data_IF_802069216589
#
_entry.id   IF_802069216589
#
_cell.length_a   1.000
_cell.length_b   1.000
_cell.length_c   1.000
_cell.angle_alpha   90.00
_cell.angle_beta   90.00
_cell.angle_gamma   90.00
#
_symmetry.space_group_name_H-M   'P 1'
#
loop_
_entity.id
_entity.type
_entity.pdbx_description
1 polymer ?
#
# COMPACT_ATOMS: atom_id res chain seq x y z
N UNK A 1 27.29 -39.56 38.59
CA UNK A 1 26.49 -39.71 37.32
C UNK A 1 25.91 -38.14 37.13
N UNK A 2 26.63 -37.74 35.84
CA UNK A 2 26.83 -36.16 35.22
C UNK A 2 25.70 -36.08 34.66
N UNK A 3 24.31 -35.86 34.48
CA UNK A 3 23.14 -35.61 33.65
C UNK A 3 23.84 -34.44 32.61
N UNK A 4 24.18 -34.76 31.41
CA UNK A 4 24.09 -33.60 30.78
C UNK A 4 22.95 -33.70 30.10
N UNK A 5 22.80 -31.67 30.22
CA UNK A 5 21.27 -31.29 29.74
C UNK A 5 21.32 -30.52 27.85
N UNK A 6 20.88 -31.38 27.37
CA UNK A 6 21.44 -31.06 25.58
C UNK A 6 20.59 -29.88 25.68
N UNK A 7 21.17 -28.97 25.12
CA UNK A 7 20.65 -27.47 24.80
C UNK A 7 20.23 -27.63 23.29
N UNK A 8 18.94 -27.76 23.00
CA UNK A 8 18.41 -27.91 21.62
C UNK A 8 18.42 -26.82 21.31
N UNK A 9 19.26 -25.87 20.58
CA UNK A 9 19.56 -24.72 19.16
C UNK A 9 18.49 -24.71 18.84
N UNK A 10 17.14 -24.52 19.00
CA UNK A 10 16.59 -24.36 17.27
C UNK A 10 17.52 -23.03 16.59
N UNK A 11 17.75 -23.51 15.58
CA UNK A 11 18.48 -22.45 14.34
C UNK A 11 16.66 -22.08 14.02
N UNK A 12 16.76 -20.68 14.52
CA UNK A 12 15.38 -20.00 13.77
C UNK A 12 15.76 -19.73 12.60
N UNK A 13 15.40 -20.29 11.37
CA UNK A 13 15.73 -20.38 9.87
C UNK A 13 15.19 -18.83 9.68
N UNK A 14 15.51 -18.11 9.20
CA UNK A 14 15.06 -16.49 8.83
C UNK A 14 13.94 -17.18 7.30
N UNK A 15 12.44 -16.65 6.95
CA UNK A 15 11.78 -17.19 6.74
C UNK A 15 11.91 -16.60 4.67
N UNK A 16 11.79 -17.87 4.24
CA UNK A 16 11.59 -17.94 2.58
C UNK A 16 10.57 -16.37 2.44
N UNK A 17 11.46 -15.55 1.57
CA UNK A 17 10.80 -14.76 1.13
C UNK A 17 10.63 -14.73 -0.56
N UNK A 18 9.47 -14.33 -1.43
CA UNK A 18 9.79 -13.66 -2.29
C UNK A 18 10.28 -11.87 -2.42
N UNK A 19 11.20 -11.33 -3.32
CA UNK A 19 11.60 -9.67 -3.32
C UNK A 19 10.98 -10.16 -4.57
N UNK A 20 10.33 -8.96 -5.15
CA UNK A 20 9.88 -8.03 -5.77
C UNK A 20 11.01 -6.94 -6.44
N UNK A 21 11.56 -6.86 -7.20
CA UNK A 21 12.00 -5.59 -8.01
C UNK A 21 11.36 -4.71 -8.72
N UNK A 22 11.58 -3.14 -8.86
CA UNK A 22 10.78 -2.46 -9.75
C UNK A 22 10.60 -2.41 -10.96
N UNK A 23 11.81 -3.36 -11.67
CA UNK A 23 11.87 -3.70 -13.06
C UNK A 23 11.52 -4.90 -13.50
N UNK A 24 9.74 -5.65 -12.04
CA UNK A 24 9.76 -6.55 -12.29
C UNK A 24 9.34 -8.09 -12.02
N UNK A 25 10.88 -7.81 -11.80
CA UNK A 25 11.98 -9.28 -11.90
C UNK A 25 11.43 -9.72 -10.29
N UNK A 26 11.16 -11.36 -10.26
CA UNK A 26 10.81 -11.91 -9.09
C UNK A 26 12.06 -12.73 -8.45
N UNK A 27 12.55 -12.88 -7.51
CA UNK A 27 13.82 -13.60 -6.55
C UNK A 27 13.24 -14.38 -5.31
N UNK A 28 13.33 -15.91 -5.23
CA UNK A 28 12.87 -15.95 -4.14
C UNK A 28 14.19 -16.92 -3.22
N UNK A 29 14.53 -16.69 -2.10
CA UNK A 29 15.66 -17.05 -1.00
C UNK A 29 15.03 -16.27 0.42
N UNK A 30 16.19 -16.50 1.04
CA UNK A 30 16.32 -16.09 2.52
C UNK A 30 17.00 -15.06 3.23
N UNK A 31 16.07 -13.68 3.29
CA UNK A 31 17.40 -13.00 3.81
C UNK A 31 18.37 -13.09 4.86
N UNK A 32 19.04 -12.53 4.77
CA UNK A 32 20.78 -12.84 5.51
C UNK A 32 20.64 -11.84 6.30
N UNK A 33 20.60 -9.94 5.38
CA UNK A 33 20.72 -9.12 6.01
C UNK A 33 20.24 -8.02 5.48
N UNK A 34 19.66 -7.00 6.24
CA UNK A 34 19.31 -5.76 5.67
C UNK A 34 20.20 -4.79 6.59
N UNK A 35 20.90 -4.26 5.83
CA UNK A 35 21.31 -2.82 6.57
C UNK A 35 21.82 -1.42 5.82
N UNK A 36 21.30 -0.32 5.99
CA UNK A 36 21.52 0.60 5.34
C UNK A 36 20.78 0.38 4.24
N UNK A 37 21.21 0.98 2.93
CA UNK A 37 20.29 0.78 1.90
C UNK A 37 20.40 -0.52 0.86
N UNK A 38 20.76 -1.70 1.48
CA UNK A 38 20.58 -3.27 0.87
C UNK A 38 19.92 -4.02 1.58
N UNK A 39 19.60 -4.83 0.96
CA UNK A 39 19.02 -5.99 1.31
C UNK A 39 20.25 -7.13 0.87
N UNK A 40 20.62 -8.30 1.65
CA UNK A 40 21.03 -9.68 1.31
C UNK A 40 20.70 -10.34 1.20
N UNK A 41 20.41 -11.22 0.08
CA UNK A 41 19.30 -12.30 -0.10
C UNK A 41 20.21 -13.45 -0.50
N UNK A 42 19.95 -15.14 -0.19
CA UNK A 42 20.09 -16.01 0.00
C UNK A 42 19.84 -16.80 -0.89
N UNK A 43 20.11 -17.03 -2.09
CA UNK A 43 19.51 -17.93 -3.43
C UNK A 43 20.16 -19.10 -3.69
N UNK A 44 19.62 -20.43 -3.00
CA UNK A 44 20.03 -21.60 -3.17
C UNK A 44 21.64 -21.87 -3.31
N UNK A 45 22.34 -20.75 -1.61
CA UNK A 45 23.81 -21.04 -1.44
C UNK A 45 24.47 -19.68 -1.52
N UNK A 46 23.94 -18.65 -2.54
CA UNK A 46 24.67 -17.94 -3.58
C UNK A 46 24.04 -16.62 -2.66
N UNK A 47 24.60 -15.66 -1.81
CA UNK A 47 24.44 -14.06 -1.53
C UNK A 47 24.47 -13.60 -2.95
N UNK A 48 23.58 -12.74 -2.35
CA UNK A 48 22.37 -11.85 -3.86
C UNK A 48 22.64 -10.27 -2.98
N UNK A 49 23.47 -9.34 -3.42
CA UNK A 49 22.88 -7.85 -2.90
C UNK A 49 21.83 -7.29 -3.65
N UNK A 50 20.82 -6.47 -3.27
CA UNK A 50 19.80 -5.69 -3.75
C UNK A 50 19.50 -4.56 -3.54
N UNK A 51 19.87 -3.59 -3.84
CA UNK A 51 19.80 -1.86 -3.60
C UNK A 51 17.60 -1.39 -2.82
N UNK A 52 17.67 -1.54 -1.63
CA UNK A 52 16.35 -1.31 -1.43
C UNK A 52 15.22 -0.56 -2.11
N UNK A 53 16.34 0.54 -2.90
CA UNK A 53 15.57 1.74 -3.46
C UNK A 53 14.94 1.31 -4.93
N UNK A 54 15.17 -0.25 -5.55
CA UNK A 54 15.16 -0.84 -6.87
C UNK A 54 13.82 -1.57 -5.97
N UNK A 55 13.65 -2.56 -4.67
CA UNK A 55 13.01 -3.07 -4.51
C UNK A 55 11.05 -2.36 -4.49
N UNK A 56 10.43 -3.15 -4.62
CA UNK A 56 9.01 -3.30 -4.87
C UNK A 56 8.54 -3.64 -3.55
N UNK A 57 8.83 -4.97 -3.08
CA UNK A 57 8.21 -5.28 -2.21
C UNK A 57 9.16 -6.68 -2.06
N UNK A 58 8.77 -7.64 -0.55
CA UNK A 58 9.17 -8.08 0.14
C UNK A 58 8.17 -9.16 0.70
N UNK A 59 8.02 -10.26 0.34
CA UNK A 59 6.68 -11.26 0.78
C UNK A 59 6.94 -12.34 1.26
N UNK A 60 7.22 -12.94 2.62
CA UNK A 60 6.97 -13.88 3.36
C UNK A 60 6.38 -15.02 2.67
N UNK A 61 6.96 -15.94 2.51
CA UNK A 61 6.21 -16.81 2.14
C UNK A 61 5.27 -17.83 2.89
N UNK A 62 3.85 -18.58 2.53
CA UNK A 62 3.23 -19.46 3.38
C UNK A 62 2.69 -18.86 5.02
N UNK A 63 2.93 -17.39 4.90
CA UNK A 63 2.26 -16.60 6.52
C UNK A 63 0.77 -16.45 5.89
N UNK A 64 -0.08 -16.57 6.96
CA UNK A 64 -1.27 -16.22 7.03
C UNK A 64 -1.43 -15.07 8.27
N UNK A 65 -2.29 -14.23 8.30
CA UNK A 65 -2.45 -13.80 9.47
C UNK A 65 -3.01 -14.40 11.02
N UNK A 66 -2.25 -14.25 11.05
CA UNK A 66 -2.24 -14.82 13.02
C UNK A 66 -3.34 -13.52 13.74
N UNK A 67 -4.59 -13.01 13.67
CA UNK A 67 -5.09 -12.04 14.62
C UNK A 67 -4.83 -12.11 16.15
N UNK A 68 -4.44 -11.00 17.16
CA UNK A 68 -4.33 -10.50 18.11
C UNK A 68 -5.93 -11.45 18.92
N UNK A 69 -5.64 -11.93 20.54
CA UNK A 69 -7.41 -12.13 21.25
C UNK A 69 -7.14 -11.30 22.09
N UNK A 70 -8.58 -11.33 22.02
CA UNK A 70 -8.97 -10.17 23.49
C UNK A 70 -9.86 -8.88 23.39
N UNK A 71 -9.57 -8.50 24.26
CA UNK A 71 -9.32 -6.70 23.71
C UNK A 71 -8.19 -6.55 22.94
N UNK A 72 -8.64 -5.50 21.49
CA UNK A 72 -7.73 -4.88 21.25
C UNK A 72 -7.87 -3.28 21.16
N UNK A 73 -6.74 -2.99 21.27
CA UNK A 73 -6.58 -1.37 20.97
C UNK A 73 -5.99 -1.08 19.49
N UNK A 74 -6.15 -0.18 18.95
CA UNK A 74 -5.87 0.48 17.17
C UNK A 74 -5.39 1.41 18.07
N UNK A 75 -3.99 2.06 17.76
CA UNK A 75 -3.47 2.90 17.85
C UNK A 75 -3.11 3.64 16.35
N UNK A 76 -3.53 4.80 16.18
CA UNK A 76 -2.77 4.84 14.88
C UNK A 76 -2.06 6.64 15.15
N UNK A 77 -0.73 6.36 14.86
CA UNK A 77 0.44 7.51 14.72
C UNK A 77 -0.07 8.15 13.62
N UNK A 78 0.63 9.18 13.58
CA UNK A 78 0.69 11.02 13.22
C UNK A 78 1.34 10.88 11.20
N UNK A 79 2.18 9.58 11.36
CA UNK A 79 2.38 9.05 10.17
C UNK A 79 1.91 7.97 9.46
N UNK A 80 0.72 7.43 9.89
CA UNK A 80 -0.44 6.95 9.45
C UNK A 80 0.23 5.53 9.51
N UNK A 81 0.79 4.91 10.53
CA UNK A 81 1.18 3.52 11.15
C UNK A 81 0.39 3.44 11.93
N UNK A 82 -0.53 1.85 12.16
CA UNK A 82 -1.17 1.22 12.76
C UNK A 82 -0.60 0.71 13.37
N UNK A 83 -0.98 0.23 15.12
CA UNK A 83 -0.53 -0.55 15.85
C UNK A 83 -1.69 -1.39 16.61
N UNK A 84 -1.90 -2.54 16.29
CA UNK A 84 -2.49 -3.11 17.33
C UNK A 84 -2.09 -3.63 18.68
N UNK A 85 -2.65 -3.46 19.86
CA UNK A 85 -2.14 -3.57 20.82
C UNK A 85 -3.22 -4.74 21.65
N UNK A 86 -2.86 -5.54 22.54
CA UNK A 86 -3.61 -5.66 23.91
C UNK A 86 -4.09 -4.17 24.88
N UNK A 87 -5.09 -4.20 25.59
CA UNK A 87 -5.70 -3.41 26.29
C UNK A 87 -3.83 -2.37 26.52
N UNK A 88 -3.49 -0.99 26.21
CA UNK A 88 -2.72 -0.38 26.87
C UNK A 88 -2.66 0.98 27.75
N UNK A 89 -1.94 1.39 28.35
CA UNK A 89 -1.63 2.39 29.47
C UNK A 89 -1.20 3.45 28.75
N UNK A 90 -1.18 4.74 29.35
CA UNK A 90 -1.26 6.09 29.48
C UNK A 90 -0.64 6.82 30.55
N UNK A 91 0.62 6.92 30.59
CA UNK A 91 1.18 7.79 31.78
C UNK A 91 2.22 8.65 31.41
N UNK A 92 2.47 10.08 32.03
CA UNK A 92 3.65 10.77 31.68
C UNK A 92 3.91 10.84 30.25
N UNK A 93 2.41 11.19 29.73
CA UNK A 93 3.29 11.52 28.20
C UNK A 93 3.55 10.42 27.37
N UNK A 94 3.44 8.99 28.09
CA UNK A 94 4.20 7.75 27.49
C UNK A 94 3.10 6.83 27.38
N UNK A 95 2.51 6.55 26.18
CA UNK A 95 1.74 4.93 25.78
C UNK A 95 2.74 3.98 25.90
N UNK A 96 2.11 2.92 26.68
CA UNK A 96 2.42 1.48 26.65
C UNK A 96 1.64 0.76 26.10
N UNK A 97 1.99 -0.28 25.74
CA UNK A 97 1.53 -1.56 24.95
C UNK A 97 2.17 -3.17 24.73
N UNK A 98 1.35 -4.31 24.38
CA UNK A 98 2.23 -4.86 23.96
C UNK A 98 1.32 -6.03 22.58
N UNK A 99 2.24 -5.86 21.64
CA UNK A 99 1.96 -6.62 20.06
C UNK A 99 2.32 -7.63 20.44
N UNK A 100 1.10 -8.90 20.65
CA UNK A 100 1.76 -9.87 20.90
C UNK A 100 1.92 -9.98 22.23
N UNK A 101 2.94 -10.95 22.41
CA UNK A 101 3.93 -10.86 23.62
C UNK A 101 5.36 -9.52 24.07
N UNK A 102 5.25 -8.72 22.72
CA UNK A 102 6.68 -7.52 22.54
C UNK A 102 5.89 -6.36 22.96
N UNK A 103 6.90 -6.03 24.03
CA UNK A 103 6.31 -4.65 25.06
C UNK A 103 6.33 -3.66 23.95
N UNK A 104 6.01 -2.62 24.01
CA UNK A 104 6.51 -1.07 22.97
C UNK A 104 6.07 0.02 24.15
N UNK A 105 6.61 1.09 23.35
CA UNK A 105 6.15 2.61 23.79
C UNK A 105 5.99 3.25 23.05
N UNK A 106 5.28 4.75 22.96
CA UNK A 106 5.19 5.70 21.91
C UNK A 106 5.00 7.17 22.49
N UNK A 107 5.43 8.18 22.59
CA UNK A 107 4.97 9.17 22.80
C UNK A 107 3.69 10.03 22.39
N UNK A 108 2.92 10.63 23.50
CA UNK A 108 1.78 10.50 22.71
C UNK A 108 1.45 11.86 22.13
N UNK A 109 2.82 12.50 21.15
CA UNK A 109 3.02 13.59 20.34
C UNK A 109 2.86 12.77 19.22
N UNK A 110 3.06 11.52 19.26
CA UNK A 110 3.31 11.03 17.91
C UNK A 110 1.94 9.93 17.51
N UNK A 111 1.00 9.93 18.42
CA UNK A 111 -0.36 9.55 18.21
C UNK A 111 -1.36 10.75 17.81
N UNK A 112 -1.68 9.93 16.86
CA UNK A 112 -2.91 10.90 16.07
C UNK A 112 -4.62 10.45 17.07
N UNK A 113 -4.34 9.06 17.70
CA UNK A 113 -5.62 8.52 17.65
C UNK A 113 -5.38 7.16 18.16
N UNK A 114 -6.23 6.92 19.21
CA UNK A 114 -6.45 5.67 20.17
C UNK A 114 -7.78 4.88 20.07
N UNK A 115 -8.18 3.75 18.83
CA UNK A 115 -9.55 3.06 19.48
C UNK A 115 -9.30 2.39 20.45
N UNK A 116 -10.28 1.91 21.10
CA UNK A 116 -10.74 0.81 21.82
C UNK A 116 -11.91 -0.12 21.84
N UNK A 117 -12.12 -0.08 20.78
CA UNK A 117 -12.73 -1.24 19.98
C UNK A 117 -12.77 -1.54 18.37
N UNK A 118 -12.78 -2.68 17.50
CA UNK A 118 -13.04 -2.15 16.44
C UNK A 118 -13.73 -1.77 15.53
N UNK A 119 -13.76 -0.90 14.76
CA UNK A 119 -14.86 0.11 13.69
C UNK A 119 -15.48 -0.75 12.72
N UNK A 120 -16.75 -0.55 13.06
CA UNK A 120 -17.81 -1.50 12.15
C UNK A 120 -18.07 -0.64 10.96
N UNK A 121 -18.47 -0.71 10.31
CA UNK A 121 -18.70 -0.05 8.85
C UNK A 121 -19.71 1.56 9.36
N UNK A 122 -20.57 0.87 10.21
CA UNK A 122 -21.45 1.72 11.13
C UNK A 122 -20.98 2.82 11.69
N UNK A 123 -20.14 2.63 12.39
CA UNK A 123 -19.33 3.44 13.14
C UNK A 123 -18.06 4.30 12.77
N UNK A 124 -17.78 3.88 11.28
CA UNK A 124 -16.91 4.79 10.57
C UNK A 124 -17.44 6.18 10.07
N UNK A 125 -18.21 6.45 9.54
CA UNK A 125 -18.84 7.92 9.42
C UNK A 125 -18.58 8.74 10.40
N UNK A 126 -19.24 8.24 12.07
CA UNK A 126 -18.82 9.15 13.35
C UNK A 126 -17.49 9.34 13.60
N UNK A 127 -16.48 8.19 13.38
CA UNK A 127 -14.60 8.28 13.42
C UNK A 127 -14.51 9.39 12.56
N UNK A 128 -14.78 9.66 11.02
CA UNK A 128 -14.55 10.25 10.17
C UNK A 128 -14.83 11.69 10.05
N UNK A 129 -16.05 11.80 11.21
CA UNK A 129 -16.38 13.33 11.14
C UNK A 129 -15.92 14.11 12.78
N UNK A 130 -15.58 12.67 13.50
CA UNK A 130 -14.08 13.33 14.92
C UNK A 130 -12.93 13.86 14.18
N UNK A 131 -12.34 12.70 13.20
CA UNK A 131 -11.18 13.29 13.08
C UNK A 131 -10.88 14.30 11.63
N UNK A 132 -11.52 15.13 11.51
CA UNK A 132 -12.15 15.90 10.65
C UNK A 132 -12.05 16.82 11.33
N UNK A 133 -12.29 17.33 12.75
CA UNK A 133 -12.44 18.17 13.52
C UNK A 133 -10.87 18.79 13.63
N UNK A 134 -10.69 20.65 14.29
CA UNK A 134 -9.62 20.40 14.33
C UNK A 134 -8.68 19.75 15.95
N UNK A 135 -7.92 19.42 16.06
CA UNK A 135 -7.57 18.86 17.78
C UNK A 135 -6.70 20.22 18.35
N UNK A 136 -7.59 20.57 18.74
CA UNK A 136 -6.82 22.20 19.38
C UNK A 136 -7.08 21.18 21.21
N UNK A 137 -7.60 20.19 21.22
CA UNK A 137 -7.60 19.94 22.92
C UNK A 137 -7.71 18.75 22.77
N UNK A 138 -7.76 17.63 23.64
CA UNK A 138 -7.93 16.16 23.30
C UNK A 138 -9.52 16.16 23.39
N UNK A 139 -9.90 14.85 22.98
CA UNK A 139 -11.59 14.50 22.73
C UNK A 139 -11.54 13.05 23.33
N UNK A 140 -12.35 13.17 24.02
CA UNK A 140 -13.07 11.45 24.26
C UNK A 140 -13.69 11.06 23.45
N UNK A 141 -13.88 10.17 22.86
CA UNK A 141 -15.30 9.58 21.52
C UNK A 141 -15.68 8.43 22.71
N UNK A 142 -17.12 9.36 22.74
CA UNK A 142 -18.25 8.80 24.08
C UNK A 142 -19.09 7.82 23.14
N UNK A 143 -19.24 6.21 23.44
CA UNK A 143 -20.75 5.92 23.05
C UNK A 143 -21.53 5.98 23.45
N UNK A 144 -22.93 6.24 22.54
CA UNK A 144 -24.28 6.77 22.60
C UNK A 144 -24.90 5.05 22.95
N UNK A 145 -25.44 5.10 23.61
CA UNK A 145 -27.07 4.11 23.24
C UNK A 145 -27.51 3.62 22.31
N UNK A 146 -27.50 4.63 21.25
CA UNK A 146 -27.45 4.71 19.58
C UNK A 146 -26.81 3.83 18.94
N UNK A 147 -25.31 3.48 19.48
CA UNK A 147 -24.22 2.69 19.11
C UNK A 147 -23.30 3.90 18.49
N UNK A 148 -23.69 5.25 17.89
CA UNK A 148 -22.88 6.62 17.82
C UNK A 148 -21.35 6.90 18.35
N UNK A 149 -20.89 7.89 17.86
CA UNK A 149 -19.58 8.13 18.55
C UNK A 149 -19.67 9.87 18.76
N UNK A 150 -19.78 10.47 20.09
CA UNK A 150 -19.70 11.71 20.58
C UNK A 150 -18.37 11.88 20.29
N UNK A 151 -18.11 12.86 20.08
CA UNK A 151 -16.71 13.77 20.79
C UNK A 151 -17.16 14.56 21.80
N UNK A 152 -16.08 14.34 22.99
CA UNK A 152 -16.46 15.08 23.90
C UNK A 152 -14.56 16.15 24.68
N UNK A 153 -14.62 17.48 23.89
CA UNK A 153 -13.44 17.81 24.51
C UNK A 153 -12.95 17.94 26.26
N UNK A 154 -12.01 18.11 26.02
CA UNK A 154 -10.91 18.23 27.43
C UNK A 154 -9.85 17.84 27.45
N UNK A 155 -8.96 17.14 28.65
CA UNK A 155 -7.86 16.69 29.02
C UNK A 155 -7.97 15.52 29.30
N UNK A 156 -6.94 14.68 28.54
CA UNK A 156 -6.78 13.11 28.62
C UNK A 156 -5.44 13.38 29.82
N UNK A 157 -5.49 12.83 31.05
CA UNK A 157 -4.02 12.41 31.87
C UNK A 157 -3.44 11.35 31.71
N UNK A 158 -4.49 10.48 32.44
CA UNK A 158 -3.93 8.82 32.01
C UNK A 158 -5.03 8.05 31.95
N UNK A 159 -4.47 6.51 31.07
CA UNK A 159 -5.58 5.73 30.98
C UNK A 159 -4.67 4.86 31.37
N UNK A 160 -6.02 3.57 31.69
CA UNK A 160 -5.35 2.20 31.76
C UNK A 160 -6.17 1.20 31.17
N UNK A 161 -6.50 -0.13 31.36
CA UNK A 161 -7.45 -1.30 30.59
C UNK A 161 -8.47 -1.25 31.00
N UNK A 162 -9.17 -0.41 31.67
CA UNK A 162 -10.58 -0.17 32.51
C UNK A 162 -10.85 0.91 32.24
N UNK A 163 -10.53 2.34 32.22
CA UNK A 163 -10.81 3.32 32.48
C UNK A 163 -9.18 4.74 31.92
N UNK A 164 -10.16 5.93 31.56
CA UNK A 164 -9.79 7.07 31.37
C UNK A 164 -9.76 8.27 31.85
N UNK A 165 -8.56 8.54 33.38
CA UNK A 165 -9.08 9.45 33.85
C UNK A 165 -9.01 11.40 33.07
N UNK A 166 -9.94 11.77 32.85
CA UNK A 166 -10.04 13.11 32.19
C UNK A 166 -10.73 13.85 32.58
N UNK A 167 -9.99 15.21 32.82
CA UNK A 167 -10.17 16.39 33.03
C UNK A 167 -11.47 16.94 32.28
N UNK A 168 -12.54 17.44 32.64
CA UNK A 168 -14.05 18.06 31.63
C UNK A 168 -14.17 19.40 32.16
N UNK A 169 -14.41 20.77 31.93
CA UNK A 169 -13.80 22.23 32.50
C UNK A 169 -13.31 22.00 33.91
N UNK A 170 -12.80 21.63 34.41
CA UNK A 170 -11.83 21.54 35.52
C UNK A 170 -12.67 20.73 36.70
N UNK A 171 -13.06 19.54 36.13
CA UNK A 171 -13.65 18.88 36.93
C UNK A 171 -12.91 17.11 36.68
N UNK A 172 -12.33 16.57 37.42
CA UNK A 172 -11.87 14.86 37.28
C UNK A 172 -12.83 13.45 37.31
N UNK A 173 -12.83 13.03 36.20
CA UNK A 173 -13.61 11.76 35.68
C UNK A 173 -12.68 11.33 35.86
N UNK A 174 -13.31 10.19 35.84
CA UNK A 174 -12.63 8.73 35.77
C UNK A 174 -13.72 7.81 34.94
N UNK A 175 -13.62 7.83 33.87
CA UNK A 175 -14.75 7.32 32.36
C UNK A 175 -14.00 5.73 32.03
N UNK A 176 -14.78 4.52 32.28
CA UNK A 176 -14.78 3.46 31.97
C UNK A 176 -14.67 3.22 30.78
N UNK A 177 -13.24 2.90 30.07
CA UNK A 177 -13.47 2.62 29.10
C UNK A 177 -14.78 1.83 27.80
N UNK A 178 -15.19 0.96 28.72
CA UNK A 178 -16.45 0.22 28.05
C UNK A 178 -17.50 1.08 27.23
N UNK A 179 -17.43 2.23 27.48
CA UNK A 179 -18.07 3.96 27.38
C UNK A 179 -17.68 4.39 26.28
N UNK A 180 -16.50 3.96 25.83
CA UNK A 180 -15.57 4.77 24.79
C UNK A 180 -15.40 4.22 23.33
N UNK A 181 -15.52 4.92 22.70
CA UNK A 181 -14.77 4.09 21.69
C UNK A 181 -13.43 4.23 21.34
N UNK A 182 -12.85 5.21 22.04
CA UNK A 182 -11.65 6.06 21.65
C UNK A 182 -11.03 7.50 22.35
N UNK A 183 -10.07 7.29 22.17
CA UNK A 183 -9.65 8.84 22.44
C UNK A 183 -8.59 9.50 20.91
N UNK A 184 -8.78 10.89 20.85
CA UNK A 184 -7.59 11.39 20.31
C UNK A 184 -7.09 12.34 20.89
N UNK A 185 -5.52 12.90 21.23
CA UNK A 185 -4.90 13.64 21.54
C UNK A 185 -4.36 14.90 20.88
N UNK A 186 -5.08 16.11 21.34
CA UNK A 186 -4.25 17.47 21.26
C UNK A 186 -2.64 17.36 20.46
N UNK A 187 -2.54 17.82 19.33
CA UNK A 187 -1.09 17.71 19.17
C UNK A 187 -0.99 19.87 19.07
N UNK A 188 0.42 20.22 19.23
CA UNK A 188 0.92 21.22 18.86
C UNK A 188 1.21 21.14 17.52
N UNK A 189 1.26 22.16 17.05
CA UNK A 189 1.38 21.72 14.98
C UNK A 189 3.05 20.93 15.14
N UNK A 190 2.63 19.93 14.22
CA UNK A 190 3.83 18.71 14.06
C UNK A 190 5.17 19.62 13.29
N UNK A 191 5.78 18.59 14.14
CA UNK A 191 7.55 18.94 13.48
C UNK A 191 7.06 18.19 11.47
N UNK A 192 7.74 17.69 10.52
CA UNK A 192 7.66 17.45 9.57
C UNK A 192 8.36 16.45 9.48
N UNK A 193 7.35 15.34 9.16
CA UNK A 193 7.48 13.52 9.21
C UNK A 193 8.87 13.37 7.92
N UNK A 194 9.65 12.21 8.86
CA UNK A 194 10.80 11.61 8.12
C UNK A 194 10.35 11.04 6.61
N UNK A 195 10.97 11.19 5.48
CA UNK A 195 10.63 10.54 4.17
C UNK A 195 10.59 8.55 4.42
N UNK A 196 9.27 8.60 4.65
CA UNK A 196 8.87 6.92 4.17
C UNK A 196 9.51 6.36 3.07
N UNK A 197 10.65 5.08 3.80
CA UNK A 197 11.35 4.14 3.14
C UNK A 197 10.59 3.12 2.61
N UNK A 198 9.70 2.16 3.72
CA UNK A 198 8.76 1.51 3.28
C UNK A 198 7.78 1.12 4.13
N UNK A 199 6.28 0.63 4.12
CA UNK A 199 5.71 0.20 5.15
C UNK A 199 5.73 -1.49 5.06
N UNK A 200 6.18 -1.82 6.64
CA UNK A 200 6.43 -3.29 6.76
C UNK A 200 4.93 -3.66 7.59
N UNK A 201 4.13 -5.00 7.20
CA UNK A 201 3.17 -5.56 7.75
C UNK A 201 3.51 -6.39 8.17
N UNK A 202 2.91 -6.81 9.30
CA UNK A 202 3.38 -8.27 10.41
C UNK A 202 1.77 -9.25 10.02
N UNK A 203 2.17 -10.11 10.82
CA UNK A 203 1.34 -11.57 11.08
C UNK A 203 -0.34 -10.92 11.54
N UNK A 204 0.27 -10.29 12.19
CA UNK A 204 -0.87 -9.71 13.48
C UNK A 204 -1.85 -8.71 13.03
N UNK A 205 -1.87 -7.80 12.04
CA UNK A 205 -2.16 -7.18 11.25
C UNK A 205 -2.06 -5.34 11.43
N UNK A 206 -1.00 -5.60 11.97
CA UNK A 206 -0.17 -4.49 11.89
C UNK A 206 0.73 -3.68 10.93
N UNK A 207 0.28 -2.50 10.81
CA UNK A 207 1.05 -1.68 9.68
C UNK A 207 2.02 -0.55 10.06
N UNK A 208 3.24 -0.59 9.33
CA UNK A 208 4.50 0.62 10.42
C UNK A 208 4.78 0.78 8.72
N UNK A 209 4.74 2.41 8.98
CA UNK A 209 5.26 3.51 8.31
C UNK A 209 6.97 4.05 8.36
N UNK A 210 7.96 2.94 8.28
CA UNK A 210 8.99 3.17 8.29
C UNK A 210 10.24 4.06 7.77
N UNK A 211 11.17 5.18 8.42
CA UNK A 211 12.32 5.78 7.57
C UNK A 211 13.44 4.64 7.15
N UNK A 212 13.61 4.00 8.51
CA UNK A 212 14.60 2.63 8.35
C UNK A 212 14.16 1.67 9.17
N UNK A 213 14.91 0.59 8.31
CA UNK A 213 14.70 -0.88 8.96
C UNK A 213 15.79 -1.60 9.15
N UNK A 214 16.32 -2.15 9.51
CA UNK A 214 17.55 -3.60 9.92
C UNK A 214 17.43 -4.69 10.12
N UNK A 215 18.00 -5.44 10.11
CA UNK A 215 17.95 -6.81 10.95
C UNK A 215 19.08 -7.27 11.93
N UNK A 216 18.61 -8.16 12.49
CA UNK A 216 19.68 -8.64 13.28
C UNK A 216 19.60 -10.13 12.91
N UNK A 217 20.34 -11.45 14.15
CA UNK A 217 19.83 -12.77 13.67
C UNK A 217 18.44 -13.09 13.95
N UNK A 218 17.17 -12.33 14.19
CA UNK A 218 16.16 -13.32 14.59
C UNK A 218 15.22 -11.70 14.67
N UNK A 219 15.66 -10.45 14.52
CA UNK A 219 14.81 -9.47 14.32
C UNK A 219 14.83 -8.45 13.60
N UNK A 220 13.68 -7.74 13.15
CA UNK A 220 13.58 -7.05 11.83
C UNK A 220 13.30 -5.42 13.25
N UNK A 221 14.37 -4.99 13.02
CA UNK A 221 14.36 -3.33 13.69
C UNK A 221 14.18 -2.44 12.43
N UNK A 222 13.73 -1.45 13.43
CA UNK A 222 12.72 -0.32 12.56
C UNK A 222 12.54 0.97 13.27
N UNK A 223 12.76 1.91 12.60
CA UNK A 223 12.63 3.50 12.94
C UNK A 223 11.11 3.85 11.82
N UNK A 224 10.53 4.44 12.67
CA UNK A 224 8.97 4.82 12.41
C UNK A 224 9.27 6.04 11.78
N UNK A 225 8.39 6.53 10.43
CA UNK A 225 8.33 7.88 9.96
C UNK A 225 8.59 9.10 11.40
N UNK A 226 7.62 8.91 12.23
CA UNK A 226 7.59 9.69 13.47
C UNK A 226 8.82 9.36 14.20
N UNK A 227 9.72 8.72 13.84
CA UNK A 227 10.79 8.44 14.92
C UNK A 227 11.20 7.32 15.99
N UNK A 228 9.93 6.96 16.79
CA UNK A 228 9.07 5.59 17.44
C UNK A 228 10.30 4.63 16.66
N UNK A 229 11.00 3.59 17.61
CA UNK A 229 11.83 2.66 17.60
C UNK A 229 10.64 1.32 17.84
N UNK A 230 10.82 0.49 16.91
CA UNK A 230 10.10 -0.72 17.26
C UNK A 230 11.59 -2.02 16.58
N UNK A 231 10.96 -3.25 17.24
CA UNK A 231 11.52 -4.86 16.68
C UNK A 231 10.18 -5.88 16.97
N UNK A 232 10.50 -6.16 15.52
CA UNK A 232 9.72 -7.42 15.50
C UNK A 232 10.39 -8.85 15.11
N UNK A 233 10.13 -10.15 15.58
CA UNK A 233 10.72 -11.34 15.39
C UNK A 233 10.87 -11.52 13.40
N UNK A 234 11.77 -12.11 13.40
CA UNK A 234 11.16 -11.93 11.96
C UNK A 234 10.21 -13.10 11.05
N UNK A 235 9.91 -14.12 12.36
CA UNK A 235 9.04 -14.85 12.19
C UNK A 235 7.57 -14.07 11.49
N UNK A 236 7.32 -12.90 12.33
CA UNK A 236 6.03 -12.43 12.19
C UNK A 236 5.89 -10.86 10.90
N UNK A 237 6.99 -10.88 10.98
CA UNK A 237 7.49 -10.19 9.17
C UNK A 237 6.57 -10.31 8.26
N UNK A 238 5.44 -10.12 7.52
CA UNK A 238 4.21 -10.83 6.25
C UNK A 238 4.92 -9.97 5.58
N UNK A 239 4.83 -8.75 5.06
CA UNK A 239 5.42 -7.94 4.01
C UNK A 239 5.85 -6.61 4.58
N UNK A 240 7.23 -6.37 3.37
CA UNK A 240 7.44 -4.86 3.15
C UNK A 240 7.10 -4.52 1.88
N UNK A 241 6.71 -3.27 2.20
CA UNK A 241 6.25 -2.57 0.81
C UNK A 241 7.20 -1.40 0.73
N UNK A 242 7.95 -1.11 -0.34
CA UNK A 242 8.33 0.14 -0.40
C UNK A 242 8.33 1.10 -1.22
N UNK A 243 8.62 2.19 -0.29
CA UNK A 243 8.09 3.24 -1.49
C UNK A 243 9.37 3.67 -2.47
N UNK A 244 9.16 3.23 -3.76
CA UNK A 244 10.21 3.34 -4.92
C UNK A 244 9.60 4.93 -5.36
N UNK A 245 10.41 6.03 -5.62
CA UNK A 245 10.47 7.06 -6.21
C UNK A 245 11.25 6.75 -7.28
N UNK A 246 11.95 5.92 -7.76
CA UNK A 246 12.42 5.57 -8.89
C UNK A 246 11.33 4.90 -9.85
N UNK A 247 9.99 4.50 -9.41
CA UNK A 247 9.00 3.87 -10.12
C UNK A 247 7.19 5.07 -10.34
N UNK A 248 7.09 4.72 -10.92
CA UNK A 248 5.45 5.44 -11.03
C UNK A 248 4.97 4.73 -12.11
N UNK A 249 3.58 3.96 -11.72
CA UNK A 249 2.69 3.51 -12.23
C UNK A 249 1.84 4.43 -13.07
N UNK A 250 1.88 4.18 -14.21
CA UNK A 250 0.44 5.22 -15.45
C UNK A 250 -1.09 5.11 -14.43
N UNK A 251 -1.38 4.41 -13.89
CA UNK A 251 -2.48 4.10 -13.13
C UNK A 251 -2.40 4.97 -11.71
N UNK A 252 -1.09 5.68 -11.43
CA UNK A 252 -1.55 6.32 -10.13
C UNK A 252 -0.89 7.86 -11.07
N UNK A 253 -0.66 8.45 -12.27
CA UNK A 253 -0.71 9.34 -12.72
C UNK A 253 -1.73 10.02 -13.31
N UNK A 254 -2.16 11.54 -13.01
CA UNK A 254 -3.04 11.95 -13.94
C UNK A 254 -2.77 12.32 -15.51
N UNK A 255 -4.15 11.73 -15.73
CA UNK A 255 -3.85 11.62 -17.30
C UNK A 255 -3.44 13.89 -17.49
N UNK A 256 -2.85 13.58 -18.56
CA UNK A 256 -2.84 15.44 -19.56
C UNK A 256 -3.94 15.17 -20.10
N UNK A 257 -4.32 14.12 -21.16
CA UNK A 257 -4.98 14.43 -21.88
C UNK A 257 -5.42 12.86 -22.26
N UNK A 258 -7.27 12.56 -22.25
CA UNK A 258 -7.68 11.68 -22.90
C UNK A 258 -8.80 11.95 -23.68
N UNK A 259 -8.67 11.17 -25.13
CA UNK A 259 -9.65 11.18 -26.06
C UNK A 259 -10.04 9.86 -27.01
N UNK A 260 -10.98 9.72 -26.72
CA UNK A 260 -12.19 8.39 -27.49
C UNK A 260 -12.76 8.72 -28.34
N UNK A 261 -12.32 8.24 -29.53
CA UNK A 261 -13.38 8.12 -30.95
C UNK A 261 -13.90 6.85 -31.24
N UNK A 262 -15.12 7.14 -31.57
CA UNK A 262 -16.15 5.44 -32.11
C UNK A 262 -15.39 5.25 -33.56
N UNK A 263 -15.71 3.93 -33.76
CA UNK A 263 -15.37 3.55 -35.11
C UNK A 263 -16.14 4.08 -36.21
N UNK A 264 -17.46 4.23 -36.12
CA UNK A 264 -18.52 4.61 -36.48
C UNK A 264 -19.07 5.72 -36.12
N UNK A 265 -19.00 6.91 -36.30
CA UNK A 265 -20.07 8.32 -35.59
C UNK A 265 -20.38 8.96 -37.01
N UNK A 266 -22.01 9.35 -36.65
CA UNK A 266 -22.46 10.32 -37.72
C UNK A 266 -23.26 10.92 -36.53
N UNK A 267 -22.31 12.53 -36.26
CA UNK A 267 -22.29 13.46 -36.05
C UNK A 267 -21.39 13.71 -34.47
N UNK A 268 -22.16 13.99 -33.63
CA UNK A 268 -21.51 14.62 -31.93
C UNK A 268 -21.61 13.30 -31.67
N UNK A 269 -20.68 12.64 -30.71
CA UNK A 269 -20.82 11.76 -29.84
C UNK A 269 -21.44 12.41 -27.77
N UNK A 270 -22.55 11.06 -28.06
CA UNK A 270 -22.58 11.33 -26.64
C UNK A 270 -21.74 11.46 -25.05
N UNK A 271 -22.07 12.48 -24.13
CA UNK A 271 -20.99 12.29 -23.29
C UNK A 271 -21.09 11.50 -22.53
N UNK A 272 -22.61 10.36 -22.35
CA UNK A 272 -22.45 9.21 -21.54
C UNK A 272 -22.36 7.92 -22.23
N UNK A 273 -22.04 7.89 -24.03
CA UNK A 273 -21.03 6.41 -24.54
C UNK A 273 -19.72 6.99 -24.48
N UNK A 274 -19.25 8.16 -24.61
CA UNK A 274 -17.72 8.54 -24.27
C UNK A 274 -17.32 8.10 -22.67
N UNK A 275 -17.92 8.48 -21.80
CA UNK A 275 -18.01 8.00 -20.50
C UNK A 275 -17.66 6.30 -20.52
N UNK A 276 -18.68 5.53 -21.38
CA UNK A 276 -18.58 3.87 -21.02
C UNK A 276 -17.20 3.43 -21.98
N UNK A 277 -16.74 4.30 -22.66
CA UNK A 277 -15.18 3.95 -23.50
C UNK A 277 -13.82 4.44 -22.54
N UNK A 278 -14.14 5.65 -21.98
CA UNK A 278 -13.05 6.01 -21.68
C UNK A 278 -11.93 5.23 -20.71
N UNK A 279 -11.04 5.35 -20.89
CA UNK A 279 -9.99 4.17 -19.89
C UNK A 279 -10.41 3.92 -18.32
N UNK A 280 -10.17 2.21 -18.07
CA UNK A 280 -10.43 2.30 -16.71
C UNK A 280 -8.83 1.89 -16.12
N UNK A 281 -8.59 2.16 -14.78
CA UNK A 281 -7.33 2.19 -14.33
C UNK A 281 -7.48 0.98 -13.30
N UNK A 282 -6.77 0.33 -13.18
CA UNK A 282 -6.55 -1.02 -12.13
C UNK A 282 -7.52 -1.99 -12.07
N UNK A 283 -8.91 -1.64 -13.14
CA UNK A 283 -9.85 -2.45 -12.96
C UNK A 283 -9.97 -2.67 -14.55
N UNK A 284 -10.85 -3.71 -15.36
CA UNK A 284 -11.30 -3.67 -16.54
C UNK A 284 -12.78 -2.91 -16.63
N UNK A 285 -13.09 -2.75 -17.90
CA UNK A 285 -14.76 -2.01 -18.58
C UNK A 285 -15.50 -2.83 -17.52
N UNK A 286 -15.69 -4.59 -16.76
CA UNK A 286 -16.80 -5.17 -16.40
C UNK A 286 -16.43 -4.74 -15.24
N UNK A 287 -15.61 -3.72 -13.97
CA UNK A 287 -15.29 -3.76 -13.03
C UNK A 287 -14.77 -5.14 -12.19
N UNK A 288 -13.80 -5.84 -13.43
CA UNK A 288 -13.29 -6.61 -12.42
C UNK A 288 -11.85 -6.30 -12.27
N UNK A 289 -10.90 -7.35 -11.75
CA UNK A 289 -9.28 -7.36 -11.75
C UNK A 289 -8.44 -7.43 -13.35
N UNK A 290 -7.95 -7.05 -13.46
CA UNK A 290 -6.69 -6.94 -14.49
C UNK A 290 -6.37 -8.40 -14.55
N UNK A 291 -6.65 -9.20 -15.95
CA UNK A 291 -5.84 -10.24 -16.03
C UNK A 291 -5.83 -10.72 -17.31
N UNK A 292 -4.60 -11.15 -17.93
CA UNK A 292 -3.69 -11.53 -19.02
C UNK A 292 -3.10 -12.78 -18.62
N UNK A 293 -3.42 -13.93 -19.95
CA UNK A 293 -3.35 -15.22 -19.24
C UNK A 293 -3.75 -15.71 -17.90
N UNK A 294 -2.55 -16.98 -16.90
CA UNK A 294 -2.76 -16.88 -16.30
C UNK A 294 -2.57 -15.76 -14.80
N UNK A 295 -1.81 -14.62 -15.22
CA UNK A 295 -1.34 -13.61 -14.47
C UNK A 295 -2.74 -12.36 -13.70
N UNK A 296 -2.39 -12.15 -12.94
CA UNK A 296 -3.84 -10.92 -12.27
C UNK A 296 -2.93 -9.73 -11.82
N UNK A 297 -3.03 -8.58 -12.29
CA UNK A 297 -2.56 -7.26 -12.38
C UNK A 297 -2.98 -6.35 -10.91
N UNK A 298 -2.80 -6.15 -10.77
CA UNK A 298 -3.08 -5.27 -9.19
C UNK A 298 -2.75 -3.59 -9.78
N UNK A 299 -2.31 -2.93 -10.68
CA UNK A 299 -1.84 -2.44 -11.41
C UNK A 299 -2.04 -2.40 -12.82
N UNK A 300 -2.51 -1.56 -13.61
CA UNK A 300 -2.38 -1.25 -15.19
C UNK A 300 -3.74 -0.87 -15.81
N UNK A 301 -3.77 -0.55 -17.00
CA UNK A 301 -4.81 0.43 -17.68
C UNK A 301 -5.47 -0.28 -18.44
N UNK A 302 -6.67 -0.41 -18.74
CA UNK A 302 -7.81 -1.13 -19.44
C UNK A 302 -8.05 0.18 -20.51
N UNK A 303 -8.06 -0.16 -21.73
CA UNK A 303 -8.18 0.88 -22.97
C UNK A 303 -8.84 0.53 -23.81
N UNK A 304 -10.14 1.17 -24.76
CA UNK A 304 -10.96 0.53 -25.71
C UNK A 304 -10.14 1.42 -27.26
N UNK A 305 -10.41 0.47 -28.39
CA UNK A 305 -9.77 1.65 -29.48
C UNK A 305 -11.53 2.36 -29.79
N UNK A 306 -10.87 3.50 -30.54
CA UNK A 306 -9.87 4.39 -30.83
C UNK A 306 -9.41 4.85 -29.32
N UNK A 307 -8.58 4.76 -28.92
CA UNK A 307 -8.20 5.94 -27.85
C UNK A 307 -6.60 6.50 -27.68
N UNK A 308 -6.74 7.77 -27.25
CA UNK A 308 -5.13 8.81 -26.95
C UNK A 308 -5.21 8.74 -25.93
N UNK A 309 -4.06 8.53 -24.77
CA UNK A 309 -3.89 8.92 -23.48
C UNK A 309 -2.34 9.51 -23.20
N UNK A 310 -2.54 11.21 -22.96
CA UNK A 310 -0.96 11.55 -22.68
C UNK A 310 -0.77 11.90 -21.46
N UNK A 311 -0.01 11.75 -20.81
CA UNK A 311 0.86 11.88 -19.65
C UNK A 311 1.86 12.61 -19.62
N UNK A 312 2.11 13.63 -19.36
CA UNK A 312 3.27 14.61 -18.52
C UNK A 312 4.11 13.83 -18.00
N UNK A 313 5.55 13.56 -18.11
CA UNK A 313 6.67 13.03 -17.24
C UNK A 313 7.31 14.11 -16.77
N UNK A 314 7.10 14.15 -15.29
CA UNK A 314 7.81 15.54 -14.38
C UNK A 314 8.59 15.20 -13.92
N UNK A 315 9.76 13.79 -14.14
CA UNK A 315 10.80 13.73 -13.72
C UNK A 315 11.67 12.93 -14.84
N UNK A 316 13.00 12.67 -14.31
CA UNK A 316 13.68 12.00 -15.55
C UNK A 316 13.67 10.08 -15.73
N UNK A 317 12.56 9.90 -16.09
CA UNK A 317 12.33 8.54 -15.73
C UNK A 317 12.83 8.05 -17.66
N UNK A 318 13.74 6.79 -17.44
CA UNK A 318 14.60 6.18 -18.39
C UNK A 318 13.88 5.07 -19.35
N UNK A 319 12.88 4.15 -18.33
CA UNK A 319 12.42 3.42 -19.14
C UNK A 319 10.95 3.03 -18.56
N UNK A 320 10.25 2.62 -19.70
CA UNK A 320 9.05 2.10 -19.73
C UNK A 320 8.62 0.56 -19.89
N UNK A 321 7.56 0.01 -19.53
CA UNK A 321 7.47 -1.38 -18.99
C UNK A 321 5.69 -1.28 -18.79
N UNK A 322 5.39 -2.56 -19.62
CA UNK A 322 4.49 -3.12 -19.25
C UNK A 322 4.19 -4.33 -19.60
N UNK A 323 2.99 -5.36 -19.31
CA UNK A 323 2.78 -6.34 -20.32
C UNK A 323 1.13 -5.76 -20.72
N UNK A 324 1.33 -6.37 -22.30
CA UNK A 324 -0.22 -6.10 -22.96
C UNK A 324 -0.23 -7.45 -23.20
N UNK A 325 -1.94 -7.12 -23.76
CA UNK A 325 -2.98 -8.27 -24.07
C UNK A 325 -4.46 -7.50 -24.47
N UNK A 326 -5.40 -8.44 -25.00
CA UNK A 326 -6.55 -8.37 -25.07
C UNK A 326 -7.29 -8.72 -24.02
N UNK A 327 -8.25 -8.36 -23.35
CA UNK A 327 -8.73 -8.90 -22.16
C UNK A 327 -9.45 -10.26 -22.57
N UNK A 328 -9.47 -11.53 -22.05
CA UNK A 328 -9.95 -12.58 -22.65
C UNK A 328 -11.41 -12.75 -22.36
N UNK A 329 -11.89 -11.48 -21.74
CA UNK A 329 -13.58 -11.64 -22.11
C UNK A 329 -13.94 -11.21 -23.38
N UNK A 330 -12.98 -9.97 -24.35
CA UNK A 330 -13.07 -9.85 -25.46
C UNK A 330 -12.49 -10.78 -26.00
N UNK A 331 -11.58 -11.82 -26.05
CA UNK A 331 -10.36 -12.61 -26.82
C UNK A 331 -10.93 -12.66 -28.37
N UNK A 332 -12.24 -13.32 -28.53
CA UNK A 332 -12.43 -13.90 -30.48
C UNK A 332 -12.38 -12.92 -31.27
N UNK A 333 -12.93 -11.84 -31.04
CA UNK A 333 -12.45 -10.31 -32.13
C UNK A 333 -11.60 -8.84 -31.43
N UNK A 334 -11.12 -9.28 -30.84
CA UNK A 334 -10.23 -7.92 -30.41
C UNK A 334 -9.34 -7.87 -30.90
N UNK A 335 -8.90 -6.95 -31.51
CA UNK A 335 -7.58 -6.83 -32.41
C UNK A 335 -7.35 -5.12 -32.16
N UNK A 336 -6.16 -4.80 -31.70
CA UNK A 336 -5.50 -3.53 -31.62
C UNK A 336 -4.33 -2.96 -32.70
N UNK A 337 -3.69 -2.34 -32.82
CA UNK A 337 -2.13 -1.71 -33.15
C UNK A 337 -2.05 -0.70 -31.85
N UNK A 338 -1.35 -0.85 -31.44
CA UNK A 338 -0.81 -0.23 -30.23
C UNK A 338 0.56 1.04 -30.38
N UNK A 339 0.16 1.94 -30.42
CA UNK A 339 1.60 2.81 -31.11
C UNK A 339 1.78 3.75 -29.47
N UNK A 340 3.17 3.86 -28.99
CA UNK A 340 3.44 4.85 -27.98
C UNK A 340 4.46 5.93 -28.94
N UNK A 341 4.00 7.14 -28.19
CA UNK A 341 4.85 8.22 -28.71
C UNK A 341 5.31 8.85 -27.50
N UNK A 342 6.64 9.20 -27.62
CA UNK A 342 7.36 10.08 -26.80
C UNK A 342 8.05 11.32 -27.34
N UNK A 343 7.89 13.01 -26.91
CA UNK A 343 7.72 14.14 -27.30
C UNK A 343 7.42 14.27 -28.69
N UNK A 344 6.58 13.66 -29.91
CA UNK A 344 6.21 13.56 -31.04
C UNK A 344 7.02 12.31 -31.89
N UNK A 345 7.85 11.14 -31.00
CA UNK A 345 8.86 10.21 -31.88
C UNK A 345 8.39 9.35 -31.17
N UNK A 346 7.47 8.00 -32.42
CA UNK A 346 7.24 6.96 -32.32
C UNK A 346 8.07 5.97 -31.81
N UNK A 347 8.05 5.48 -30.56
CA UNK A 347 8.91 4.81 -29.91
C UNK A 347 8.89 3.67 -30.32
N UNK A 348 7.43 3.08 -30.13
CA UNK A 348 6.89 1.85 -29.64
C UNK A 348 5.80 1.57 -31.10
N UNK A 349 5.44 0.52 -31.93
CA UNK A 349 4.19 -0.04 -32.87
C UNK A 349 4.28 -1.39 -32.56
N UNK A 350 2.79 -2.20 -32.37
CA UNK A 350 2.75 -3.38 -32.58
C UNK A 350 1.17 -3.92 -32.42
N UNK A 351 0.90 -4.76 -33.73
CA UNK A 351 -0.45 -5.39 -33.18
C UNK A 351 -0.86 -6.22 -32.08
N UNK A 352 -1.89 -6.07 -31.71
CA UNK A 352 -2.00 -7.24 -30.72
C UNK A 352 -3.23 -7.72 -30.60
N UNK A 353 -3.32 -9.11 -30.83
CA UNK A 353 -5.08 -9.97 -31.15
C UNK A 353 -5.10 -10.83 -30.03
N UNK A 354 -6.96 -10.79 -29.83
CA UNK A 354 -7.24 -11.67 -28.81
C UNK A 354 -6.57 -13.13 -28.96
N UNK A 355 -6.86 -13.88 -29.84
CA UNK A 355 -6.17 -14.92 -30.27
C UNK A 355 -4.88 -15.32 -29.87
N UNK A 356 -3.95 -14.27 -29.71
CA UNK A 356 -2.49 -14.39 -28.82
C UNK A 356 -2.79 -14.16 -27.28
N UNK A 357 -4.16 -13.91 -26.76
CA UNK A 357 -4.00 -13.33 -25.27
C UNK A 357 -3.49 -14.54 -24.20
N UNK A 358 -3.00 -15.46 -24.64
CA UNK A 358 -2.55 -16.27 -23.68
C UNK A 358 -1.34 -16.28 -23.58
N UNK A 359 -0.40 -15.84 -24.73
CA UNK A 359 0.88 -15.17 -24.75
C UNK A 359 1.01 -13.93 -24.14
N UNK A 360 1.79 -13.79 -23.12
CA UNK A 360 1.83 -12.19 -22.44
C UNK A 360 2.98 -11.46 -23.48
N UNK A 361 2.57 -10.51 -23.89
CA UNK A 361 3.39 -9.63 -24.71
C UNK A 361 4.01 -8.78 -24.02
N UNK A 362 4.99 -9.15 -23.09
CA UNK A 362 5.94 -7.79 -22.59
C UNK A 362 6.78 -6.84 -23.17
N UNK A 363 6.50 -5.18 -22.87
CA UNK A 363 6.80 -4.56 -24.09
C UNK A 363 8.00 -4.00 -22.99
N UNK A 364 8.68 -3.40 -23.36
CA UNK A 364 9.75 -2.51 -22.90
C UNK A 364 10.99 -1.81 -24.07
N UNK A 365 10.94 -0.02 -23.72
CA UNK A 365 11.51 0.59 -24.61
C UNK A 365 12.42 1.93 -23.27
N UNK A 366 13.17 2.35 -24.12
CA UNK A 366 13.97 3.77 -23.46
C UNK A 366 12.41 4.73 -23.66
N UNK A 367 12.66 5.83 -22.91
CA UNK A 367 12.01 6.87 -22.81
C UNK A 367 12.94 8.02 -21.74
N UNK A 368 14.18 7.56 -22.00
CA UNK A 368 15.07 8.61 -21.37
C UNK A 368 15.09 9.81 -22.17
N UNK A 369 14.87 11.09 -21.58
CA UNK A 369 14.62 12.34 -22.21
C UNK A 369 13.44 12.66 -22.35
N UNK A 370 12.21 12.37 -22.50
CA UNK A 370 10.92 11.70 -23.05
C UNK A 370 10.25 12.68 -21.51
N UNK A 371 9.22 14.02 -22.27
CA UNK A 371 8.56 15.02 -21.29
C UNK A 371 7.05 14.58 -21.12
N UNK A 372 6.33 14.18 -22.63
CA UNK A 372 5.48 13.97 -23.03
C UNK A 372 5.26 12.22 -23.18
N UNK A 373 4.60 11.43 -22.76
CA UNK A 373 4.50 10.13 -23.00
C UNK A 373 2.48 9.87 -23.52
N UNK A 374 2.76 9.47 -24.84
CA UNK A 374 1.10 9.34 -25.29
C UNK A 374 1.36 7.91 -26.15
N UNK A 375 -0.03 7.39 -25.38
CA UNK A 375 0.05 5.92 -25.33
C UNK A 375 -1.64 5.93 -26.72
N UNK A 376 -1.38 5.12 -27.77
CA UNK A 376 -2.80 5.26 -28.55
C UNK A 376 -3.20 3.95 -28.78
N UNK A 377 -4.18 3.34 -28.77
CA UNK A 377 -4.79 1.75 -29.12
C UNK A 377 -5.69 2.12 -30.18
N UNK A 378 -5.31 2.20 -31.36
CA UNK A 378 -6.01 2.53 -32.81
C UNK A 378 -6.85 1.28 -32.98
N UNK A 379 -7.93 1.21 -33.81
CA UNK A 379 -8.34 0.02 -34.45
C UNK A 379 -7.40 -1.15 -35.03
N UNK A 380 -8.30 -2.40 -34.86
CA UNK A 380 -7.31 -3.38 -35.86
C UNK A 380 -8.29 -3.88 -37.26
N UNK A 381 -7.93 -5.38 -37.57
CA UNK A 381 -8.75 -5.42 -38.79
C UNK A 381 -9.66 -5.75 -38.28
N UNK A 382 -10.63 -6.14 -37.50
CA UNK A 382 -11.49 -6.20 -36.59
C UNK A 382 -12.47 -4.86 -36.65
N UNK A 383 -12.14 -3.71 -36.36
CA UNK A 383 -12.84 -2.57 -36.53
C UNK A 383 -12.63 -2.26 -34.85
N UNK A 384 -13.89 -2.06 -34.23
CA UNK A 384 -13.48 -1.74 -32.77
C UNK A 384 -14.15 -3.07 -31.70
N UNK A 385 -14.16 -3.72 -32.27
CA UNK A 385 -15.33 -5.11 -31.62
C UNK A 385 -14.33 -6.02 -30.95
N UNK A 386 -14.45 -5.71 -29.78
CA UNK A 386 -13.90 -6.44 -28.53
C UNK A 386 -12.49 -5.77 -28.53
N UNK A 387 -12.31 -4.74 -28.61
CA UNK A 387 -10.72 -4.13 -28.81
C UNK A 387 -10.53 -3.73 -27.24
N UNK A 388 -10.70 -4.67 -26.03
CA UNK A 388 -10.55 -4.05 -24.78
C UNK A 388 -8.89 -4.58 -24.59
N UNK A 389 -7.68 -3.53 -24.70
CA UNK A 389 -6.64 -3.61 -24.40
C UNK A 389 -6.65 -3.43 -22.86
N UNK A 390 -5.08 -4.75 -22.84
CA UNK A 390 -4.88 -4.48 -21.09
C UNK A 390 -3.42 -4.27 -21.22
N UNK A 391 -3.02 -2.96 -20.46
CA UNK A 391 -1.64 -3.03 -20.32
C UNK A 391 -1.14 -3.06 -18.36
N UNK A 392 -0.85 -4.28 -18.59
CA UNK A 392 -0.66 -4.70 -17.06
C UNK A 392 0.91 -4.28 -16.68
N UNK A 393 0.51 -3.87 -15.47
CA UNK A 393 1.65 -3.39 -14.58
C UNK A 393 2.39 -2.19 -15.25
N UNK A 394 1.71 -1.18 -16.19
CA UNK A 394 2.43 -0.25 -16.80
C UNK A 394 2.78 0.93 -16.34
N UNK A 395 4.13 1.25 -16.25
CA UNK A 395 4.85 1.92 -15.32
C UNK A 395 6.07 2.68 -15.82
N UNK A 396 6.84 3.63 -15.66
CA UNK A 396 8.16 4.21 -15.88
C UNK A 396 8.77 4.40 -14.82
N UNK A 397 10.12 3.62 -15.10
CA UNK A 397 11.14 3.72 -14.32
C UNK A 397 12.31 4.74 -14.09
N UNK A 398 13.43 5.37 -13.45
CA UNK A 398 14.19 6.33 -13.28
C UNK A 398 15.35 5.49 -13.78
#
# INVERSE_FOLDING_TARGET
MWKALVLFAFLVQSPTVSVQTIDGNAQRGTIEKISGSSLSLNIDGNSVDLSLDQLQSITATGKSIVPLKGAIDHIHLIDGSVILSSPTSLQDGVLSGQRGDIPFTVATADISHILFLQITPELQPFLDDILKLEASSDMLMVRKPSGALDPLEGVIKEFDDTQVAFDFDGTDLDVARTKLGGVRLARARTSELAKRLCTVKDIHGNAFNCQAISTDDTSLKMVLAVGAELQIPMSDVARLEFKSSNLAYLSDLTPENIKWTPYLSIGEVSPQLEQLYLPRFNESYGKQPLILGNEQFTKGIALHSHTEISFRLSENYKVFQAVAGIDPRSRDHGHVELVIIGDNKQLYRKEIAGQQSDELTPIEFSIDGVRRLRIIVDYGDNLDIGDQLILGNARIIK
#
